data_IF_481860869726
#
_entry.id   IF_481860869726
#
_cell.length_a   1.000
_cell.length_b   1.000
_cell.length_c   1.000
_cell.angle_alpha   90.00
_cell.angle_beta   90.00
_cell.angle_gamma   90.00
#
_symmetry.space_group_name_H-M   'P 1'
#
loop_
_entity.id
_entity.type
_entity.pdbx_description
1 polymer ?
#
# COMPACT_ATOMS: atom_id res chain seq x y z
N UNK A 1 -13.82 8.78 -23.06
CA UNK A 1 -14.20 8.94 -22.24
C UNK A 1 -13.63 8.35 -22.06
N UNK A 2 -12.30 7.74 -21.47
CA UNK A 2 -12.47 7.52 -21.00
C UNK A 2 -12.26 7.10 -19.86
N UNK A 3 -12.55 6.42 -20.13
CA UNK A 3 -12.95 6.39 -18.55
C UNK A 3 -12.57 5.44 -17.52
N UNK A 4 -11.68 5.14 -17.64
CA UNK A 4 -11.01 4.30 -16.95
C UNK A 4 -10.77 5.23 -15.49
N UNK A 5 -10.53 6.35 -15.64
CA UNK A 5 -10.62 7.42 -14.56
C UNK A 5 -11.58 7.33 -13.94
N UNK A 6 -12.62 7.62 -14.68
CA UNK A 6 -13.65 8.01 -14.05
C UNK A 6 -14.63 6.40 -13.35
N UNK A 7 -13.70 5.46 -12.72
CA UNK A 7 -14.64 4.41 -12.08
C UNK A 7 -13.77 5.00 -10.78
N UNK A 8 -15.02 4.94 -9.87
CA UNK A 8 -14.14 5.29 -8.45
C UNK A 8 -13.55 3.52 -8.22
N UNK A 9 -12.29 3.77 -7.53
CA UNK A 9 -12.27 2.53 -6.81
C UNK A 9 -12.61 1.83 -6.08
N UNK A 10 -12.90 0.62 -6.33
CA UNK A 10 -13.91 -0.02 -5.49
C UNK A 10 -13.73 0.28 -3.70
N UNK A 11 -12.48 0.30 -3.53
CA UNK A 11 -12.47 0.52 -1.65
C UNK A 11 -12.26 1.95 -1.31
N UNK A 12 -11.97 3.30 -2.26
CA UNK A 12 -11.40 4.53 -2.25
C UNK A 12 -12.42 5.31 -2.54
N UNK A 13 -13.09 4.73 -3.39
CA UNK A 13 -14.38 5.68 -4.43
C UNK A 13 -13.28 6.76 -4.97
N UNK A 14 -14.05 8.14 -4.92
CA UNK A 14 -13.26 8.92 -5.90
C UNK A 14 -11.50 9.70 -5.30
N UNK A 15 -11.77 9.01 -3.69
CA UNK A 15 -10.33 9.42 -3.03
C UNK A 15 -9.10 9.74 -3.79
N UNK A 16 -8.14 10.49 -3.86
CA UNK A 16 -7.18 9.98 -4.41
C UNK A 16 -6.18 9.56 -3.94
N UNK A 17 -5.06 8.56 -4.63
CA UNK A 17 -4.89 7.50 -3.83
C UNK A 17 -3.35 7.28 -4.14
N UNK A 18 -2.59 6.59 -2.99
CA UNK A 18 -1.50 6.53 -4.20
C UNK A 18 -0.69 5.24 -3.30
N UNK A 19 -0.28 4.66 -4.63
CA UNK A 19 0.61 3.24 -5.18
C UNK A 19 1.59 3.42 -4.55
N UNK A 20 2.33 2.25 -4.15
CA UNK A 20 3.80 1.78 -3.34
C UNK A 20 4.32 0.82 -3.34
N UNK A 21 5.24 0.18 -3.88
CA UNK A 21 5.54 -1.56 -3.54
C UNK A 21 6.38 -1.13 -2.00
N UNK A 22 6.00 -1.77 -1.28
CA UNK A 22 6.64 -2.06 -0.17
C UNK A 22 6.88 -3.68 0.75
N UNK A 23 7.50 -3.77 1.59
CA UNK A 23 7.89 -5.27 2.04
C UNK A 23 7.02 -5.25 3.26
N UNK A 24 6.28 -6.30 3.34
CA UNK A 24 5.77 -6.88 4.53
C UNK A 24 6.58 -7.67 5.46
N UNK A 25 6.40 -7.14 6.91
CA UNK A 25 7.06 -7.79 7.40
C UNK A 25 6.22 -9.05 8.42
N UNK A 26 5.48 -8.21 8.48
CA UNK A 26 4.11 -8.97 9.38
C UNK A 26 3.17 -8.79 9.33
N UNK A 27 2.51 -9.38 9.79
CA UNK A 27 0.50 -9.33 9.19
C UNK A 27 -0.24 -10.35 10.41
N UNK A 28 -1.27 -9.11 10.44
CA UNK A 28 -2.31 -9.87 11.69
C UNK A 28 -3.54 -9.65 10.92
N UNK A 29 -4.54 -10.12 11.85
CA UNK A 29 -6.03 -9.96 11.37
C UNK A 29 -5.98 -8.89 10.77
N UNK A 30 -5.76 -7.89 11.08
CA UNK A 30 -6.31 -6.71 11.03
C UNK A 30 -5.66 -5.83 10.34
N UNK A 31 -4.13 -6.04 10.47
CA UNK A 31 -3.09 -5.07 10.29
C UNK A 31 -2.39 -5.53 9.75
N UNK A 32 -1.31 -4.62 8.44
CA UNK A 32 0.03 -5.29 8.33
C UNK A 32 1.10 -4.43 8.66
N UNK A 33 2.27 -4.79 9.03
CA UNK A 33 3.42 -3.94 9.23
C UNK A 33 4.39 -3.93 7.68
N UNK A 34 4.45 -2.87 7.23
CA UNK A 34 4.62 -2.72 5.72
C UNK A 34 5.72 -1.77 5.98
N UNK A 35 7.02 -1.39 5.27
CA UNK A 35 8.43 -0.57 4.89
C UNK A 35 8.46 -0.38 3.31
N UNK A 36 8.71 0.81 3.51
CA UNK A 36 9.00 1.48 1.72
C UNK A 36 9.99 0.79 1.41
N UNK A 37 10.91 0.49 2.21
CA UNK A 37 12.26 0.09 2.14
C UNK A 37 13.00 -1.07 2.96
N UNK A 38 14.18 -1.66 2.60
CA UNK A 38 14.21 -3.09 3.40
C UNK A 38 14.60 -2.93 5.24
N UNK A 39 14.06 -1.64 5.56
CA UNK A 39 14.09 -1.55 6.92
C UNK A 39 13.06 -2.01 7.70
N UNK A 40 13.33 -2.93 8.64
CA UNK A 40 12.66 -3.07 9.42
C UNK A 40 12.35 -1.75 10.83
N UNK A 41 13.71 -1.53 10.99
CA UNK A 41 13.13 -0.15 11.85
C UNK A 41 12.21 0.94 11.52
N UNK A 42 12.09 1.05 10.21
CA UNK A 42 11.29 1.94 9.59
C UNK A 42 9.66 1.65 8.99
N UNK A 43 9.52 0.39 9.08
CA UNK A 43 8.23 -0.10 9.60
C UNK A 43 7.08 0.30 10.19
N UNK A 44 5.92 0.17 9.58
CA UNK A 44 4.98 0.76 10.33
C UNK A 44 3.34 -0.55 10.06
N UNK A 45 2.64 -0.48 10.86
CA UNK A 45 1.61 -0.83 11.52
C UNK A 45 0.48 -0.12 10.54
N UNK A 46 -0.70 -0.61 9.44
CA UNK A 46 -1.17 0.34 8.81
C UNK A 46 -2.63 -1.23 8.70
N UNK A 47 -3.69 -0.47 9.22
CA UNK A 47 -4.80 -1.07 9.37
C UNK A 47 -5.49 -1.61 7.86
N UNK A 48 -5.70 -2.76 8.13
CA UNK A 48 -6.06 -3.14 6.57
C UNK A 48 -7.30 -2.75 6.06
N UNK A 49 -8.27 -2.09 6.72
CA UNK A 49 -9.48 -1.51 6.25
C UNK A 49 -9.01 -0.37 5.49
N UNK A 50 -8.16 0.65 6.39
CA UNK A 50 -7.49 1.72 5.54
C UNK A 50 -6.51 1.65 4.26
N UNK A 51 -6.29 0.25 3.64
CA UNK A 51 -5.08 0.25 2.67
C UNK A 51 -6.24 -0.90 1.51
N UNK A 52 -5.26 -1.00 0.64
CA UNK A 52 -5.56 -2.27 -0.17
C UNK A 52 -3.97 -2.87 -0.72
N UNK A 53 -4.27 -3.49 -0.77
CA UNK A 53 -2.83 -4.24 -1.11
C UNK A 53 -3.00 -5.75 -2.03
N UNK A 54 -2.27 -6.03 -3.14
CA UNK A 54 -1.96 -6.96 -3.94
C UNK A 54 -0.43 -7.74 -4.26
N UNK A 55 -0.09 -9.01 -4.45
CA UNK A 55 0.97 -9.28 -4.14
C UNK A 55 1.63 -8.46 -5.63
N UNK A 56 3.01 -8.05 -5.74
CA UNK A 56 3.67 -7.48 -6.12
C UNK A 56 4.46 -8.60 -6.84
N UNK A 57 4.18 -8.57 -8.42
CA UNK A 57 5.03 -9.60 -8.96
C UNK A 57 6.83 -8.94 -9.23
N UNK A 58 7.11 -9.60 -8.92
CA UNK A 58 8.54 -9.53 -9.05
C UNK A 58 9.14 -10.64 -10.38
N UNK A 59 10.36 -10.40 -10.55
CA UNK A 59 10.58 -11.01 -12.10
C UNK A 59 11.86 -11.84 -10.76
N UNK A 60 11.89 -11.84 -10.12
CA UNK A 60 13.01 -12.86 -9.31
C UNK A 60 12.11 -13.20 -8.09
N UNK A 61 10.75 -13.71 -8.19
CA UNK A 61 10.01 -14.01 -7.59
C UNK A 61 10.38 -14.00 -6.00
N UNK A 62 10.32 -12.83 -5.30
CA UNK A 62 11.05 -12.21 -3.97
C UNK A 62 9.29 -12.52 -3.89
N UNK A 63 9.28 -12.51 -2.71
CA UNK A 63 8.41 -13.07 -1.95
C UNK A 63 8.21 -11.86 -0.81
N UNK A 64 7.12 -11.24 -0.35
CA UNK A 64 6.86 -10.47 0.90
C UNK A 64 6.74 -8.97 0.15
N UNK A 65 6.70 -8.73 -1.31
CA UNK A 65 6.52 -7.53 -1.35
C UNK A 65 5.12 -7.75 -1.93
N UNK A 66 4.77 -5.99 -1.92
CA UNK A 66 3.22 -6.11 -2.00
C UNK A 66 2.87 -4.81 -2.72
N UNK A 67 2.11 -4.40 -3.61
CA UNK A 67 1.81 -3.20 -4.25
C UNK A 67 0.69 -2.59 -3.07
N UNK A 68 0.72 -2.00 -2.29
CA UNK A 68 -0.07 -1.09 -1.30
C UNK A 68 -0.74 0.32 -1.86
N UNK A 69 -2.24 -0.02 -2.17
CA UNK A 69 -2.48 1.41 -2.29
C UNK A 69 -3.59 1.98 -1.05
N UNK A 70 -3.28 3.39 -1.03
CA UNK A 70 -3.64 3.77 0.22
C UNK A 70 -4.23 5.40 -0.50
N UNK A 71 -4.95 5.60 1.02
CA UNK A 71 -5.41 7.15 0.46
C UNK A 71 -4.49 8.33 0.46
N UNK A 72 -4.21 9.01 0.03
CA UNK A 72 -3.09 10.29 -0.10
C UNK A 72 -3.16 10.94 1.60
N UNK A 73 -3.96 11.02 2.24
CA UNK A 73 -3.85 11.36 3.79
C UNK A 73 -3.25 10.12 4.56
N UNK A 74 -3.46 9.17 4.06
CA UNK A 74 -2.79 8.03 4.75
C UNK A 74 -1.21 7.93 4.68
N UNK A 75 -1.07 8.04 3.08
CA UNK A 75 0.63 7.96 2.67
C UNK A 75 1.15 9.48 3.21
N UNK A 76 0.64 10.58 3.79
CA UNK A 76 1.07 11.64 3.92
C UNK A 76 1.62 11.44 5.77
N UNK A 77 0.58 11.12 6.05
CA UNK A 77 0.57 11.05 7.33
C UNK A 77 1.52 9.92 8.05
N UNK A 78 1.96 8.59 7.18
CA UNK A 78 2.84 7.59 7.68
C UNK A 78 4.28 7.92 7.01
N UNK A 79 4.05 8.90 6.04
CA UNK A 79 5.82 8.65 5.34
C UNK A 79 5.51 8.13 4.32
N UNK A 80 4.69 7.79 3.79
CA UNK A 80 4.96 7.12 2.40
C UNK A 80 5.04 7.97 0.99
N UNK A 81 4.91 9.43 1.21
CA UNK A 81 4.96 9.91 0.13
C UNK A 81 6.28 10.12 -0.44
N UNK A 82 7.35 9.83 0.58
CA UNK A 82 9.11 10.15 0.72
C UNK A 82 9.73 9.10 0.10
N UNK A 83 9.38 7.92 -0.34
CA UNK A 83 9.73 6.97 -0.85
C UNK A 83 11.37 6.85 -1.46
#
# INVERSE_FOLDING_TARGET
>A
MTASYENPHPKFGTQNVVHRIVKVWKESRNQICVSHNESYAQAQWLDKDQVEYVPALSKRGHSGYVRLTMPFYIARGRGFLHA
#
